data_IF_518501991409
#
_entry.id   IF_518501991409
#
_cell.length_a   1.000
_cell.length_b   1.000
_cell.length_c   1.000
_cell.angle_alpha   90.00
_cell.angle_beta   90.00
_cell.angle_gamma   90.00
#
_symmetry.space_group_name_H-M   'P 1'
#
loop_
_entity.id
_entity.type
_entity.pdbx_description
1 polymer ?
#
# COMPACT_ATOMS: atom_id res chain seq x y z
N UNK A 1 -6.31 5.78 -10.66
CA UNK A 1 -7.63 5.09 -10.53
C UNK A 1 -7.07 4.07 -11.16
N UNK A 2 -8.20 4.49 -12.19
CA UNK A 2 -7.85 3.85 -13.77
C UNK A 2 -7.28 2.67 -13.85
N UNK A 3 -5.66 2.85 -13.45
CA UNK A 3 -4.48 1.89 -14.00
C UNK A 3 -5.09 0.29 -12.75
N UNK A 4 -5.25 0.61 -11.57
CA UNK A 4 -5.75 -0.21 -10.80
C UNK A 4 -6.63 -0.60 -10.81
N UNK A 5 -7.71 0.14 -11.04
CA UNK A 5 -9.32 -0.39 -11.25
C UNK A 5 -9.21 -1.74 -12.12
N UNK A 6 -8.65 -1.39 -13.76
CA UNK A 6 -7.72 -2.02 -14.72
C UNK A 6 -7.58 -3.68 -13.71
N UNK A 7 -6.43 -3.13 -13.15
CA UNK A 7 -5.56 -4.52 -12.59
C UNK A 7 -6.60 -5.83 -12.05
N UNK A 8 -6.70 -4.89 -10.88
CA UNK A 8 -8.43 -5.49 -10.07
C UNK A 8 -9.18 -6.06 -10.94
N UNK A 9 -9.79 -5.46 -11.96
CA UNK A 9 -11.02 -6.50 -12.46
C UNK A 9 -9.95 -7.59 -13.72
N UNK A 10 -9.07 -7.28 -14.51
CA UNK A 10 -8.27 -8.42 -15.05
C UNK A 10 -8.23 -9.43 -14.06
N UNK A 11 -7.13 -9.33 -13.07
CA UNK A 11 -7.52 -10.69 -11.75
C UNK A 11 -8.00 -11.30 -11.47
N UNK A 12 -9.58 -10.10 -11.34
CA UNK A 12 -10.32 -10.96 -11.28
C UNK A 12 -11.73 -11.87 -11.82
N UNK A 13 -11.41 -11.36 -13.43
CA UNK A 13 -11.92 -11.90 -14.38
C UNK A 13 -11.52 -12.77 -15.07
N UNK A 14 -9.82 -12.37 -15.48
CA UNK A 14 -9.49 -13.64 -16.07
C UNK A 14 -8.26 -14.65 -15.71
N UNK A 15 -8.17 -14.28 -13.91
CA UNK A 15 -7.82 -14.96 -12.60
C UNK A 15 -8.20 -15.88 -12.34
N UNK A 16 -9.58 -15.25 -11.99
CA UNK A 16 -10.29 -15.69 -10.63
C UNK A 16 -10.05 -15.79 -9.29
N UNK A 17 -9.51 -14.33 -8.87
CA UNK A 17 -8.85 -13.42 -8.04
C UNK A 17 -10.21 -13.09 -7.23
N UNK A 18 -10.28 -13.62 -6.03
CA UNK A 18 -11.79 -13.47 -5.20
C UNK A 18 -11.61 -11.76 -4.17
N UNK A 19 -10.26 -11.31 -4.33
CA UNK A 19 -10.08 -9.74 -3.74
C UNK A 19 -8.70 -9.48 -4.03
N UNK A 20 -8.31 -8.20 -4.12
CA UNK A 20 -7.53 -7.67 -3.95
C UNK A 20 -7.04 -6.70 -3.43
N UNK A 21 -6.19 -6.77 -2.40
CA UNK A 21 -5.42 -6.18 -1.38
C UNK A 21 -4.29 -4.70 -1.93
N UNK A 22 -4.59 -3.85 -2.09
CA UNK A 22 -3.66 -3.03 -2.22
C UNK A 22 -2.72 -2.58 -1.18
N UNK A 23 -1.46 -2.43 -0.90
CA UNK A 23 -0.79 -1.59 0.33
C UNK A 23 -0.57 -0.24 -0.61
N UNK A 24 -0.31 0.36 1.25
CA UNK A 24 -0.30 2.03 0.68
C UNK A 24 1.39 2.39 -0.10
N UNK A 25 1.33 3.62 -1.00
CA UNK A 25 2.51 4.04 -1.21
C UNK A 25 3.48 4.65 -0.09
N UNK A 26 4.78 3.94 -0.13
CA UNK A 26 5.48 4.22 0.94
C UNK A 26 6.08 5.82 0.99
N UNK A 27 5.61 7.00 1.98
CA UNK A 27 5.47 8.18 2.53
C UNK A 27 6.94 8.60 1.87
N UNK A 28 7.51 9.16 1.00
CA UNK A 28 8.42 9.51 0.16
C UNK A 28 8.83 10.78 0.94
N UNK A 29 8.57 10.94 1.70
CA UNK A 29 8.58 12.50 2.70
C UNK A 29 10.05 12.74 3.22
N UNK A 30 9.96 11.50 3.86
CA UNK A 30 10.71 10.53 4.80
C UNK A 30 12.07 9.71 4.14
N UNK A 31 12.04 9.19 2.77
CA UNK A 31 13.11 9.21 2.18
C UNK A 31 14.42 10.06 2.13
N UNK A 32 15.79 9.54 2.82
CA UNK A 32 16.91 10.28 3.15
C UNK A 32 17.88 10.60 2.09
N UNK A 33 17.12 9.82 0.78
CA UNK A 33 18.07 9.70 -0.82
C UNK A 33 17.18 10.80 -1.46
N UNK A 34 16.00 11.63 -0.99
CA UNK A 34 15.80 12.19 -1.63
C UNK A 34 16.01 13.53 -1.20
N UNK A 35 16.49 14.71 -1.60
CA UNK A 35 16.20 16.29 -2.05
C UNK A 35 15.36 16.85 -1.50
N UNK A 36 15.10 17.71 -0.74
CA UNK A 36 14.32 19.00 -0.99
C UNK A 36 14.47 19.89 -2.32
N UNK A 37 13.49 20.48 -2.99
CA UNK A 37 11.96 19.97 -2.23
C UNK A 37 11.13 18.86 -3.10
N UNK A 38 12.08 18.28 -3.59
CA UNK A 38 11.52 17.34 -4.53
C UNK A 38 10.60 15.83 -3.73
N UNK A 39 11.78 15.46 -2.45
CA UNK A 39 10.52 14.80 -1.16
C UNK A 39 9.43 15.33 -0.60
N UNK A 40 9.60 16.71 -0.61
CA UNK A 40 8.49 17.12 -0.25
C UNK A 40 7.11 16.92 -1.05
N UNK A 41 7.57 17.10 -2.57
CA UNK A 41 6.08 17.39 -4.09
C UNK A 41 6.18 15.83 -3.96
N UNK A 42 7.17 14.69 -3.68
CA UNK A 42 6.81 13.12 -3.94
C UNK A 42 5.74 12.94 -2.41
N UNK A 43 6.04 13.39 -1.46
CA UNK A 43 5.72 12.76 -0.94
C UNK A 43 3.79 13.41 -0.34
N UNK A 44 3.94 14.56 -1.07
CA UNK A 44 2.26 15.61 -1.51
C UNK A 44 1.47 14.03 -2.70
N UNK A 45 1.95 14.13 -3.35
CA UNK A 45 1.96 13.26 -4.27
C UNK A 45 1.66 11.78 -3.96
N UNK A 46 2.17 11.01 -3.29
CA UNK A 46 1.96 9.97 -3.04
C UNK A 46 1.17 9.73 -1.72
N UNK A 47 0.82 10.71 -0.88
CA UNK A 47 -0.49 10.96 -0.23
C UNK A 47 -1.66 11.12 -0.65
N UNK A 48 -1.43 12.26 -2.12
CA UNK A 48 -2.75 12.32 -2.92
C UNK A 48 -3.45 10.82 -3.14
N UNK A 49 -2.20 10.65 -3.67
CA UNK A 49 -3.01 8.89 -4.34
C UNK A 49 -3.28 8.09 -3.32
N UNK A 50 -2.61 7.92 -2.57
CA UNK A 50 -3.38 6.85 -1.24
C UNK A 50 -4.65 7.41 -1.05
N UNK A 51 -4.97 8.02 -0.80
CA UNK A 51 -6.25 8.56 -0.34
C UNK A 51 -7.20 8.69 -1.21
N UNK A 52 -6.94 8.65 -2.52
CA UNK A 52 -8.13 8.41 -4.14
C UNK A 52 -8.27 6.79 -3.69
N UNK A 53 -7.14 5.90 -3.38
CA UNK A 53 -6.72 4.15 -3.42
C UNK A 53 -8.13 4.35 -2.41
N UNK A 54 -7.56 4.70 -1.25
CA UNK A 54 -8.17 4.03 0.15
C UNK A 54 -9.92 4.73 -0.13
N UNK A 55 -10.12 5.80 -0.84
CA UNK A 55 -11.79 5.97 -1.10
C UNK A 55 -12.38 5.23 -2.12
N UNK A 56 -11.86 5.04 -2.87
CA UNK A 56 -12.05 4.00 -4.44
C UNK A 56 -12.48 2.48 -3.79
N UNK A 57 -11.35 2.05 -3.07
CA UNK A 57 -11.87 0.73 -2.52
C UNK A 57 -12.75 0.83 -1.60
N UNK A 58 -13.28 1.90 -0.79
CA UNK A 58 -14.48 1.57 -0.11
C UNK A 58 -16.08 1.27 -0.85
N UNK A 59 -16.00 1.65 -2.56
CA UNK A 59 -17.29 1.34 -3.60
C UNK A 59 -17.03 -0.09 -3.65
N UNK A 60 -15.98 -0.30 -3.31
CA UNK A 60 -16.08 -2.13 -3.78
C UNK A 60 -15.52 -3.00 -2.69
N UNK A 61 -16.61 -4.03 -2.79
CA UNK A 61 -16.46 -5.10 -1.55
C UNK A 61 -15.38 -6.21 -2.43
N UNK A 62 -14.55 -6.33 -3.47
CA UNK A 62 -13.36 -6.91 -3.51
C UNK A 62 -12.45 -6.60 -3.66
N UNK A 63 -12.22 -5.24 -3.15
CA UNK A 63 -10.82 -4.53 -2.98
C UNK A 63 -10.69 -3.89 -1.64
N UNK A 64 -9.95 -3.83 -0.96
CA UNK A 64 -9.11 -3.57 0.26
C UNK A 64 -7.73 -2.58 -0.10
N UNK A 65 -7.65 -1.46 0.86
CA UNK A 65 -6.68 -0.67 1.11
C UNK A 65 -6.59 -0.45 2.44
N UNK A 66 -5.32 -0.81 2.90
CA UNK A 66 -4.64 -1.11 3.99
C UNK A 66 -3.64 -0.56 4.38
N UNK A 67 -4.01 0.93 5.20
CA UNK A 67 -3.55 1.74 6.08
C UNK A 67 -2.40 1.36 6.74
N UNK A 68 -1.16 1.42 6.32
CA UNK A 68 0.11 0.97 7.36
C UNK A 68 0.88 2.68 7.43
N UNK A 69 1.01 2.30 9.29
CA UNK A 69 1.99 3.65 9.51
C UNK A 69 3.26 2.79 9.46
N UNK A 70 4.03 3.36 8.57
CA UNK A 70 5.49 3.25 8.17
C UNK A 70 6.17 4.01 8.95
N UNK A 71 6.73 3.71 10.14
CA UNK A 71 8.40 4.45 10.69
C UNK A 71 9.60 4.33 9.36
N UNK A 72 9.32 5.19 8.63
CA UNK A 72 10.83 5.53 7.78
C UNK A 72 11.68 6.36 8.53
N UNK A 73 12.34 6.19 9.05
CA UNK A 73 13.84 6.60 9.26
C UNK A 73 14.86 6.14 8.89
N UNK A 74 15.76 6.82 9.17
CA UNK A 74 17.32 5.94 8.13
C UNK A 74 17.72 4.72 8.81
N UNK A 75 17.44 4.36 9.86
CA UNK A 75 17.59 3.47 10.46
C UNK A 75 17.22 2.14 9.79
N UNK A 76 15.88 2.70 9.44
CA UNK A 76 14.79 1.17 9.39
C UNK A 76 14.91 1.18 7.77
N UNK A 77 16.24 2.12 7.14
CA UNK A 77 16.18 1.83 5.06
C UNK A 77 17.04 1.23 5.11
N UNK A 78 17.28 0.91 3.92
CA UNK A 78 18.28 0.31 3.74
C UNK A 78 19.63 1.19 3.13
N UNK A 79 21.11 0.59 2.96
CA UNK A 79 22.21 1.77 3.12
C UNK A 79 21.83 2.73 2.38
N UNK A 80 21.01 2.74 0.72
CA UNK A 80 20.80 3.48 -0.42
C UNK A 80 19.51 4.83 -0.11
N UNK A 81 18.89 4.66 1.56
CA UNK A 81 18.62 5.42 1.68
C UNK A 81 16.59 5.72 1.21
N UNK A 82 16.83 4.86 -0.38
CA UNK A 82 15.97 4.50 -0.59
C UNK A 82 14.90 3.97 -0.23
N UNK A 83 15.16 2.68 -0.20
CA UNK A 83 14.78 1.33 -0.30
C UNK A 83 14.36 0.97 1.35
N UNK A 84 13.35 0.40 1.35
CA UNK A 84 12.83 0.07 2.89
C UNK A 84 13.89 -1.16 3.27
N UNK A 85 14.04 -1.27 4.47
CA UNK A 85 14.83 -2.21 5.12
C UNK A 85 14.08 -3.01 5.80
N UNK A 86 14.74 -4.71 6.36
CA UNK A 86 13.74 -5.45 6.60
C UNK A 86 12.41 -5.23 7.79
N UNK A 87 13.32 -4.34 8.57
CA UNK A 87 11.49 -4.16 9.64
C UNK A 87 10.78 -3.35 9.35
N UNK A 88 10.94 -2.71 7.89
CA UNK A 88 9.76 -2.23 7.02
C UNK A 88 9.04 -3.09 6.54
N UNK A 89 9.50 -3.78 6.22
CA UNK A 89 8.79 -5.22 5.33
C UNK A 89 7.91 -6.29 6.22
N UNK A 90 8.64 -6.24 7.45
CA UNK A 90 7.87 -7.25 8.51
C UNK A 90 6.64 -6.23 8.75
N UNK A 91 6.97 -5.46 9.35
CA UNK A 91 5.82 -4.46 9.66
C UNK A 91 4.38 -4.68 8.63
N UNK A 92 4.99 -4.06 7.21
CA UNK A 92 3.97 -4.21 6.17
C UNK A 92 3.63 -5.84 5.96
N UNK A 93 4.19 -7.10 6.36
CA UNK A 93 3.77 -7.88 6.13
C UNK A 93 2.77 -8.65 6.95
N UNK A 94 3.24 -8.01 7.98
CA UNK A 94 2.26 -8.05 9.20
C UNK A 94 0.84 -7.44 9.26
N UNK A 95 1.12 -6.65 8.79
CA UNK A 95 -0.27 -5.48 8.60
C UNK A 95 -1.26 -5.92 7.45
N UNK A 96 -0.80 -6.30 6.36
CA UNK A 96 -1.29 -7.32 5.17
C UNK A 96 -1.96 -8.77 5.49
N UNK A 97 -1.40 -9.08 6.41
CA UNK A 97 -1.71 -10.80 7.29
C UNK A 97 -2.56 -10.80 7.77
N UNK A 98 -2.57 -9.65 8.88
CA UNK A 98 -3.34 -9.50 9.90
C UNK A 98 -4.92 -8.92 9.14
N UNK A 99 -5.05 -8.17 8.08
CA UNK A 99 -6.22 -7.58 7.48
C UNK A 99 -6.93 -9.02 6.54
N UNK A 100 -5.66 -9.37 5.81
CA UNK A 100 -6.32 -11.20 5.31
C UNK A 100 -6.80 -11.80 5.74
N UNK A 101 -6.47 -11.92 7.10
CA UNK A 101 -7.24 -12.95 8.29
C UNK A 101 -8.11 -12.79 8.72
N UNK A 102 -8.37 -11.28 9.04
CA UNK A 102 -9.78 -10.70 10.05
C UNK A 102 -10.67 -10.45 9.19
N UNK A 103 -10.09 -9.59 7.80
CA UNK A 103 -11.53 -8.66 7.42
C UNK A 103 -11.71 -9.27 5.60
N UNK A 104 -10.70 -10.18 5.28
CA UNK A 104 -10.57 -10.77 3.78
C UNK A 104 -11.07 -12.52 3.96
N UNK A 105 -10.50 -13.09 4.58
CA UNK A 105 -10.37 -14.86 4.81
C UNK A 105 -11.64 -15.18 5.31
N UNK A 106 -12.39 -14.27 6.47
CA UNK A 106 -13.19 -14.70 7.19
C UNK A 106 -14.50 -13.99 6.30
N UNK A 107 -14.50 -13.52 6.03
CA UNK A 107 -15.65 -13.11 4.93
C UNK A 107 -16.00 -14.32 3.57
N UNK A 108 -15.11 -14.23 3.26
CA UNK A 108 -15.01 -15.32 1.93
C UNK A 108 -14.85 -16.76 2.58
N UNK A 109 -14.61 -17.08 3.56
CA UNK A 109 -15.10 -18.56 3.95
C UNK A 109 -16.51 -18.39 4.72
N UNK A 110 -16.95 -17.66 5.13
CA UNK A 110 -18.32 -17.57 5.58
C UNK A 110 -19.67 -17.39 4.32
#
# INVERSE_FOLDING_TARGET
>A
IAAREAIANRLRNAHGVAHVVFAPLPPVQHFPALPQPLRWIAGKDARRHDDAVAEWARTRSDVSHVPIDLPLNRELMADDGFHPGEPVYRICGTALAEHIATAVWLRLAG
#
